data_IF_114389062615
#
_entry.id   IF_114389062615
#
_cell.length_a   1.000
_cell.length_b   1.000
_cell.length_c   1.000
_cell.angle_alpha   90.00
_cell.angle_beta   90.00
_cell.angle_gamma   90.00
#
_symmetry.space_group_name_H-M   'P 1'
#
loop_
_entity.id
_entity.type
_entity.pdbx_description
1 polymer ?
#
# COMPACT_ATOMS: atom_id res chain seq x y z
N UNK A 1 -18.80 9.99 26.76
CA UNK A 1 -19.83 9.75 25.97
C UNK A 1 -19.64 9.54 24.65
N UNK A 2 -19.85 11.00 24.11
CA UNK A 2 -20.06 11.05 22.37
C UNK A 2 -18.51 10.86 21.87
N UNK A 3 -17.33 11.50 22.47
CA UNK A 3 -15.78 11.77 22.21
C UNK A 3 -15.50 9.99 22.07
N UNK A 4 -15.76 8.90 22.75
CA UNK A 4 -15.50 7.80 22.91
C UNK A 4 -16.16 7.14 21.58
N UNK A 5 -17.73 7.34 21.32
CA UNK A 5 -18.49 7.27 20.19
C UNK A 5 -17.75 6.95 18.85
N UNK A 6 -17.20 8.30 19.12
CA UNK A 6 -16.71 9.27 17.49
C UNK A 6 -15.29 8.42 16.82
N UNK A 7 -14.95 8.22 18.20
CA UNK A 7 -13.88 7.32 18.06
C UNK A 7 -13.65 6.25 17.80
N UNK A 8 -14.71 5.07 18.31
CA UNK A 8 -14.88 3.37 17.71
C UNK A 8 -15.23 3.70 16.38
N UNK A 9 -16.59 4.79 16.05
CA UNK A 9 -17.23 4.62 14.72
C UNK A 9 -15.77 5.05 13.72
N UNK A 10 -15.14 6.09 13.64
CA UNK A 10 -13.57 6.51 13.10
C UNK A 10 -12.31 5.30 12.61
N UNK A 11 -12.44 4.51 14.02
CA UNK A 11 -11.24 3.36 14.49
C UNK A 11 -12.03 1.94 13.26
N UNK A 12 -13.34 1.96 13.34
CA UNK A 12 -14.12 0.86 13.10
C UNK A 12 -14.38 1.03 11.22
N UNK A 13 -14.38 2.12 10.97
CA UNK A 13 -14.14 3.01 9.70
C UNK A 13 -12.93 2.26 9.06
N UNK A 14 -11.94 3.07 9.84
CA UNK A 14 -10.69 2.47 9.06
C UNK A 14 -10.04 1.07 9.03
N UNK A 15 -10.68 0.80 9.69
CA UNK A 15 -10.11 -1.42 10.04
C UNK A 15 -10.98 -1.55 9.22
N UNK A 16 -12.29 -1.54 8.77
CA UNK A 16 -13.28 -2.06 7.66
C UNK A 16 -12.42 -1.51 6.07
N UNK A 17 -12.37 -0.17 6.17
CA UNK A 17 -11.36 0.56 4.75
C UNK A 17 -10.28 -0.25 4.68
N UNK A 18 -9.25 -0.77 5.64
CA UNK A 18 -7.89 -1.31 5.58
C UNK A 18 -8.19 -2.63 5.06
N UNK A 19 -9.22 -3.55 5.63
CA UNK A 19 -9.07 -5.01 4.99
C UNK A 19 -9.95 -4.71 3.74
N UNK A 20 -10.56 -4.27 3.50
CA UNK A 20 -11.40 -4.23 2.07
C UNK A 20 -10.51 -4.15 1.34
N UNK A 21 -9.42 -2.59 1.48
CA UNK A 21 -8.28 -2.43 0.64
C UNK A 21 -7.09 -3.71 0.56
N UNK A 22 -6.82 -3.76 1.83
CA UNK A 22 -5.88 -5.15 1.90
C UNK A 22 -6.50 -6.19 0.76
N UNK A 23 -7.82 -7.01 1.04
CA UNK A 23 -8.48 -7.68 0.35
C UNK A 23 -8.26 -7.23 -1.10
N UNK A 24 -8.62 -6.19 -1.24
CA UNK A 24 -8.80 -5.72 -2.96
C UNK A 24 -7.63 -5.71 -3.53
N UNK A 25 -6.43 -5.09 -2.69
CA UNK A 25 -4.98 -5.20 -3.63
C UNK A 25 -4.15 -6.58 -3.19
N UNK A 26 -4.22 -7.13 -2.09
CA UNK A 26 -4.00 -8.95 -2.73
C UNK A 26 -4.89 -9.37 -3.72
N UNK A 27 -5.88 -9.58 -3.97
CA UNK A 27 -6.11 -9.63 -5.39
C UNK A 27 -5.71 -9.03 -6.35
N UNK A 28 -5.84 -8.29 -6.40
CA UNK A 28 -5.26 -7.01 -7.53
C UNK A 28 -3.46 -7.75 -7.67
N UNK A 29 -3.17 -7.77 -6.45
CA UNK A 29 -1.78 -8.11 -6.74
C UNK A 29 -1.12 -9.21 -6.75
N UNK A 30 -1.91 -10.09 -6.16
CA UNK A 30 -1.49 -11.56 -6.56
C UNK A 30 -1.98 -12.30 -7.99
N UNK A 31 -3.04 -11.27 -8.69
CA UNK A 31 -3.20 -11.37 -9.77
C UNK A 31 -1.41 -10.56 -10.61
N UNK A 32 -1.36 -9.50 -10.01
CA UNK A 32 -0.47 -8.64 -10.78
C UNK A 32 1.31 -9.02 -11.26
N UNK A 33 1.24 -10.20 -10.07
CA UNK A 33 2.92 -10.92 -10.35
C UNK A 33 4.01 -9.48 -10.13
N UNK A 34 3.54 -8.48 -10.17
CA UNK A 34 4.83 -7.20 -10.43
C UNK A 34 4.56 -6.37 -9.46
N UNK A 35 4.16 -6.79 -8.20
CA UNK A 35 5.12 -6.67 -7.24
C UNK A 35 6.85 -6.18 -6.98
N UNK A 36 7.27 -7.28 -7.70
CA UNK A 36 8.88 -6.41 -7.71
C UNK A 36 9.03 -5.37 -8.68
N UNK A 37 8.31 -5.00 -9.95
CA UNK A 37 8.21 -3.74 -10.69
C UNK A 37 8.36 -2.59 -9.94
N UNK A 38 6.83 -2.66 -8.76
CA UNK A 38 6.92 -1.08 -7.86
C UNK A 38 7.89 -0.88 -7.04
N UNK A 39 8.40 -1.94 -6.41
CA UNK A 39 9.41 -1.75 -5.18
C UNK A 39 10.72 -1.82 -5.92
N UNK A 40 11.45 -2.28 -7.44
CA UNK A 40 11.88 -3.13 -7.78
C UNK A 40 12.71 -1.60 -8.79
N UNK A 41 11.44 -0.78 -9.28
CA UNK A 41 12.00 0.15 -9.87
C UNK A 41 12.05 1.50 -9.40
N UNK A 42 11.30 1.46 -7.67
CA UNK A 42 12.03 2.70 -7.37
C UNK A 42 13.76 2.41 -6.42
N UNK A 43 14.17 1.27 -6.30
CA UNK A 43 15.46 1.09 -6.37
C UNK A 43 16.39 0.64 -7.71
N UNK A 44 15.91 0.77 -8.36
CA UNK A 44 16.82 0.92 -10.14
C UNK A 44 17.12 2.23 -10.34
N UNK A 45 16.32 2.89 -10.17
CA UNK A 45 16.50 4.70 -10.61
C UNK A 45 17.36 5.57 -9.84
N UNK A 46 17.66 4.71 -8.60
CA UNK A 46 19.39 4.86 -7.90
C UNK A 46 20.56 4.22 -8.32
N UNK A 47 20.47 3.14 -9.44
CA UNK A 47 21.76 2.29 -9.72
C UNK A 47 21.79 2.41 -10.92
N UNK A 48 21.57 3.63 -11.54
CA UNK A 48 22.22 3.23 -13.18
C UNK A 48 22.69 4.81 -13.02
N UNK A 49 23.91 4.87 -12.67
CA UNK A 49 24.65 6.00 -12.92
C UNK A 49 24.62 6.00 -14.31
N UNK A 50 25.64 7.19 -15.32
CA UNK A 50 26.27 7.28 -16.07
C UNK A 50 27.22 8.29 -15.88
N UNK A 51 28.42 7.44 -15.44
CA UNK A 51 29.60 8.52 -15.02
C UNK A 51 30.69 7.70 -16.09
N UNK A 52 30.17 6.94 -16.81
CA UNK A 52 30.89 7.12 -17.75
C UNK A 52 31.36 8.00 -19.00
N UNK A 53 32.06 8.71 -18.31
CA UNK A 53 33.46 9.89 -19.11
C UNK A 53 33.76 10.94 -18.37
#
# INVERSE_FOLDING_TARGET
GPEVAASLILGTFFISLFLILSVASFFYLKRANKLPNIFYRRNKASVLQPSET
#
